data_IF_709753978860
#
_entry.id   IF_709753978860
#
_cell.length_a   1.000
_cell.length_b   1.000
_cell.length_c   1.000
_cell.angle_alpha   90.00
_cell.angle_beta   90.00
_cell.angle_gamma   90.00
#
_symmetry.space_group_name_H-M   'P 1'
#
loop_
_entity.id
_entity.type
_entity.pdbx_description
1 polymer ?
#
# COMPACT_ATOMS: atom_id res chain seq x y z
N UNK A 1 -5.67 20.54 -25.22
CA UNK A 1 -4.61 21.53 -24.31
C UNK A 1 -3.58 20.44 -24.14
N UNK A 2 -2.01 20.59 -24.70
CA UNK A 2 -1.42 19.25 -25.20
C UNK A 2 -0.92 18.91 -23.24
N UNK A 3 -0.54 20.26 -22.45
CA UNK A 3 -0.52 20.07 -21.15
C UNK A 3 -1.34 19.66 -20.49
N UNK A 4 -2.84 19.58 -20.28
CA UNK A 4 -3.80 19.24 -19.35
C UNK A 4 -3.72 17.23 -20.34
N UNK A 5 -4.03 17.33 -20.70
CA UNK A 5 -3.59 15.79 -21.45
C UNK A 5 -2.83 15.11 -20.52
N UNK A 6 -1.23 15.41 -20.76
CA UNK A 6 -0.14 14.78 -20.48
C UNK A 6 -0.40 14.87 -18.53
N UNK A 7 -0.59 16.15 -18.20
CA UNK A 7 -1.14 15.92 -16.52
C UNK A 7 -2.24 14.95 -16.50
N UNK A 8 -3.24 14.86 -17.04
CA UNK A 8 -4.18 13.94 -16.77
C UNK A 8 -3.60 11.94 -16.99
N UNK A 9 -2.64 11.91 -17.63
CA UNK A 9 -1.88 10.55 -18.31
C UNK A 9 -1.09 10.61 -16.77
N UNK A 10 -0.37 11.33 -16.44
CA UNK A 10 0.41 11.13 -15.33
C UNK A 10 -0.25 10.70 -13.96
N UNK A 11 -1.98 11.58 -13.93
CA UNK A 11 -2.61 11.06 -12.67
C UNK A 11 -2.47 9.81 -12.89
N UNK A 12 -3.55 9.01 -14.03
CA UNK A 12 -3.58 8.22 -13.95
C UNK A 12 -2.54 6.75 -13.86
N UNK A 13 -1.62 7.26 -14.11
CA UNK A 13 -0.18 6.45 -14.21
C UNK A 13 -0.33 6.25 -12.44
N UNK A 14 0.05 7.70 -11.62
CA UNK A 14 0.33 7.81 -10.11
C UNK A 14 -0.97 6.90 -9.57
N UNK A 15 -2.06 6.84 -10.03
CA UNK A 15 -3.68 6.13 -9.56
C UNK A 15 -2.95 4.64 -10.12
N UNK A 16 -2.56 4.22 -10.95
CA UNK A 16 -2.32 2.58 -10.98
C UNK A 16 -1.50 2.24 -10.05
N UNK A 17 -0.50 3.08 -10.31
CA UNK A 17 0.99 2.27 -9.53
C UNK A 17 0.32 2.23 -7.96
N UNK A 18 -0.49 3.21 -7.25
CA UNK A 18 -0.92 3.34 -5.93
C UNK A 18 -1.58 2.31 -5.64
N UNK A 19 -2.44 1.94 -6.69
CA UNK A 19 -3.18 0.37 -6.54
C UNK A 19 -2.76 -0.60 -6.67
N UNK A 20 -1.47 -0.65 -7.48
CA UNK A 20 -0.07 -2.07 -7.48
C UNK A 20 0.58 -2.35 -5.97
N UNK A 21 0.59 -1.02 -5.42
CA UNK A 21 1.52 -0.69 -4.28
C UNK A 21 0.80 -1.69 -2.98
N UNK A 22 -0.28 -1.27 -3.23
CA UNK A 22 -1.60 -1.49 -1.61
C UNK A 22 -1.93 -2.87 -2.30
N UNK A 23 -2.04 -3.44 -3.53
CA UNK A 23 -2.36 -5.22 -3.35
C UNK A 23 -1.11 -5.81 -3.16
N UNK A 24 -0.20 -5.45 -3.37
CA UNK A 24 1.48 -6.13 -3.08
C UNK A 24 1.49 -5.96 -1.13
N UNK A 25 1.30 -4.38 -0.93
CA UNK A 25 0.80 -5.04 0.63
C UNK A 25 0.02 -5.32 1.07
N UNK A 26 -1.40 -5.99 0.69
CA UNK A 26 -1.78 -6.82 1.30
C UNK A 26 -1.89 -8.39 1.38
N UNK A 27 -0.78 -8.93 -0.15
CA UNK A 27 -0.43 -9.54 0.05
C UNK A 27 0.68 -10.01 0.84
N UNK A 28 1.73 -9.73 1.32
CA UNK A 28 2.62 -9.11 2.19
C UNK A 28 2.14 -9.42 3.67
N UNK A 29 1.37 -8.74 3.88
CA UNK A 29 0.19 -8.92 4.66
C UNK A 29 -0.50 -10.54 5.30
N UNK A 30 -0.80 -10.99 4.10
CA UNK A 30 -1.53 -12.13 4.25
C UNK A 30 -0.36 -13.55 4.45
N UNK A 31 1.05 -13.08 3.79
CA UNK A 31 2.24 -13.83 4.47
C UNK A 31 2.47 -13.94 5.67
N UNK A 32 2.93 -12.72 6.31
CA UNK A 32 2.71 -12.20 7.45
C UNK A 32 2.01 -12.71 8.61
N UNK A 33 0.79 -12.83 8.56
CA UNK A 33 -0.37 -13.32 9.17
C UNK A 33 -0.22 -15.22 9.39
N UNK A 34 -0.04 -15.39 8.19
CA UNK A 34 0.14 -16.90 7.96
C UNK A 34 1.83 -17.75 8.98
N UNK A 35 2.50 -16.50 8.93
CA UNK A 35 3.88 -16.88 9.69
C UNK A 35 3.85 -16.65 11.71
N UNK A 36 2.93 -16.08 11.56
CA UNK A 36 2.26 -15.56 13.10
C UNK A 36 1.36 -16.88 13.51
N UNK A 37 0.63 -16.93 12.48
CA UNK A 37 0.08 -18.45 13.21
C UNK A 37 0.57 -19.63 13.14
N UNK A 38 2.00 -20.11 12.56
CA UNK A 38 2.79 -20.87 12.58
C UNK A 38 4.25 -20.86 13.32
N UNK A 39 4.41 -19.30 13.69
CA UNK A 39 6.25 -19.62 14.46
C UNK A 39 5.59 -19.86 16.25
N UNK A 40 6.37 -20.30 16.49
CA UNK A 40 6.19 -20.48 17.98
C UNK A 40 7.34 -19.58 19.10
N UNK A 41 8.24 -19.30 18.23
CA UNK A 41 9.14 -18.20 18.57
C UNK A 41 8.68 -17.08 18.97
N UNK A 42 8.98 -16.84 20.70
CA UNK A 42 7.93 -15.26 21.08
C UNK A 42 8.54 -13.86 20.36
N UNK A 43 10.17 -14.09 20.26
CA UNK A 43 10.94 -12.96 19.71
C UNK A 43 10.35 -12.87 17.71
N UNK A 44 10.57 -14.00 17.52
CA UNK A 44 10.22 -13.53 16.38
C UNK A 44 8.65 -13.52 16.04
N UNK A 45 7.58 -13.75 16.77
CA UNK A 45 6.49 -13.41 17.34
C UNK A 45 6.01 -11.68 17.67
N UNK A 46 6.98 -11.02 18.11
CA UNK A 46 7.21 -9.47 18.21
C UNK A 46 7.55 -9.22 16.91
N UNK A 47 8.14 -9.56 16.63
CA UNK A 47 8.89 -8.72 15.29
C UNK A 47 7.94 -9.02 14.18
N UNK A 48 6.98 -9.88 13.40
CA UNK A 48 5.51 -9.97 12.77
C UNK A 48 4.97 -9.19 13.28
N UNK A 49 4.29 -8.99 14.40
CA UNK A 49 3.33 -8.10 15.03
C UNK A 49 3.78 -6.86 14.56
N UNK A 50 4.73 -6.63 14.54
CA UNK A 50 5.74 -4.94 14.06
C UNK A 50 5.71 -4.72 12.69
N UNK A 51 5.91 -5.59 11.74
CA UNK A 51 5.93 -5.34 10.34
C UNK A 51 4.24 -5.61 9.92
N UNK A 52 3.51 -6.47 10.39
CA UNK A 52 2.22 -6.58 9.86
C UNK A 52 1.45 -4.74 10.87
N UNK A 53 1.80 -4.16 11.84
CA UNK A 53 1.56 -2.80 12.24
C UNK A 53 2.29 -1.97 11.19
N UNK A 54 3.03 -1.76 11.03
CA UNK A 54 3.83 -1.17 9.66
C UNK A 54 3.38 -1.46 8.55
N UNK A 55 3.00 -2.61 7.91
CA UNK A 55 2.34 -2.47 6.85
C UNK A 55 1.08 -2.32 6.77
N UNK A 56 0.38 -2.03 7.85
CA UNK A 56 -1.00 -1.50 8.29
C UNK A 56 -1.39 0.08 7.89
N UNK A 57 -0.16 0.52 8.72
CA UNK A 57 0.29 2.15 8.75
C UNK A 57 0.66 2.14 6.98
N UNK A 58 1.58 1.78 7.02
CA UNK A 58 1.64 2.04 4.97
C UNK A 58 0.09 1.98 4.28
N UNK A 59 -0.33 0.87 3.71
CA UNK A 59 -1.44 0.87 3.19
C UNK A 59 -2.58 2.02 3.68
N UNK A 60 -2.40 2.30 5.11
CA UNK A 60 -3.50 3.71 4.98
C UNK A 60 -3.05 4.95 4.84
N UNK A 61 -2.01 4.91 4.96
CA UNK A 61 -1.14 5.87 4.25
C UNK A 61 -1.56 6.15 2.75
N UNK A 62 -1.26 5.23 1.84
CA UNK A 62 -1.56 5.30 0.59
C UNK A 62 -2.86 4.72 0.23
N UNK A 63 -4.02 4.51 1.16
CA UNK A 63 -4.88 5.03 1.12
C UNK A 63 -6.08 6.00 0.95
N UNK A 64 -5.18 7.07 2.11
CA UNK A 64 -5.49 8.43 2.39
C UNK A 64 -5.25 9.46 1.05
N UNK A 65 -4.11 8.68 0.08
CA UNK A 65 -3.68 9.82 -1.05
C UNK A 65 -5.02 9.86 -2.08
N UNK A 66 -6.14 10.65 -1.88
CA UNK A 66 -7.25 10.63 -2.53
C UNK A 66 -6.99 10.80 -4.27
N UNK A 67 -8.02 9.90 -4.58
CA UNK A 67 -8.16 10.67 -6.22
C UNK A 67 -8.35 11.89 -6.38
N UNK A 68 -8.74 12.67 -5.47
CA UNK A 68 -8.78 13.67 -5.50
C UNK A 68 -7.71 14.99 -5.57
N UNK A 69 -6.49 14.45 -4.84
CA UNK A 69 -5.43 15.66 -4.67
C UNK A 69 -4.82 15.73 -5.91
N UNK A 70 -5.41 14.81 -7.20
CA UNK A 70 -5.23 15.19 -8.48
C UNK A 70 -6.09 15.39 -9.43
N UNK A 71 -6.50 17.02 -9.52
CA UNK A 71 -7.94 16.53 -9.92
C UNK A 71 -8.04 17.09 -11.42
N UNK A 72 -9.05 16.87 -11.90
CA UNK A 72 -8.71 16.82 -13.43
C UNK A 72 -8.23 18.12 -13.86
N UNK A 73 -7.35 18.06 -14.70
CA UNK A 73 -6.54 19.31 -15.61
C UNK A 73 -7.22 19.99 -16.61
#
# INVERSE_FOLDING_TARGET
DAQVELLNSLRDDISSRRWKIMLEIDDVRGYVTGMETSVQDPELKKILVEVSTRLTEVHKELSRIPEEIIPPF
#
